data_IF_185857153344
#
_entry.id   IF_185857153344
#
_cell.length_a   1.000
_cell.length_b   1.000
_cell.length_c   1.000
_cell.angle_alpha   90.00
_cell.angle_beta   90.00
_cell.angle_gamma   90.00
#
_symmetry.space_group_name_H-M   'P 1'
#
loop_
_entity.id
_entity.type
_entity.pdbx_description
1 polymer ?
#
# COMPACT_ATOMS: atom_id res chain seq x y z
N UNK A 1 -9.04 -10.14 6.84
CA UNK A 1 -9.84 -10.46 5.23
C UNK A 1 -8.46 -11.01 4.63
N UNK A 2 -8.26 -11.39 3.46
CA UNK A 2 -7.54 -12.11 2.65
C UNK A 2 -6.87 -10.75 1.84
N UNK A 3 -5.40 -10.49 1.65
CA UNK A 3 -5.23 -9.38 0.65
C UNK A 3 -5.48 -9.35 -0.69
N UNK A 4 -5.99 -8.51 -1.42
CA UNK A 4 -6.63 -8.72 -2.68
C UNK A 4 -5.21 -8.02 -3.33
N UNK A 5 -5.05 -8.88 -4.36
CA UNK A 5 -3.50 -8.81 -5.01
C UNK A 5 -4.14 -7.99 -6.88
N UNK A 6 -3.03 -7.16 -7.19
CA UNK A 6 -2.52 -6.83 -8.78
C UNK A 6 -2.43 -8.18 -9.18
N UNK A 7 -2.95 -8.54 -10.66
CA UNK A 7 -3.12 -9.24 -11.24
C UNK A 7 -2.58 -8.34 -12.66
N UNK A 8 -2.17 -8.70 -13.83
CA UNK A 8 -1.52 -8.06 -15.10
C UNK A 8 -1.18 -9.53 -15.65
N UNK A 9 -1.72 -9.13 -17.26
CA UNK A 9 -1.72 -10.18 -18.14
C UNK A 9 -0.09 -9.84 -19.27
N UNK A 10 0.65 -10.68 -19.24
CA UNK A 10 2.09 -10.54 -19.22
C UNK A 10 2.63 -11.20 -20.31
N UNK A 11 4.14 -10.92 -21.35
CA UNK A 11 4.15 -11.75 -22.05
C UNK A 11 3.62 -11.76 -23.01
N UNK A 12 2.53 -10.93 -23.54
CA UNK A 12 1.89 -11.10 -25.02
C UNK A 12 2.57 -10.32 -26.20
N UNK A 13 3.03 -9.18 -25.82
CA UNK A 13 3.91 -8.28 -26.88
C UNK A 13 5.37 -9.00 -26.60
N UNK A 14 6.04 -8.50 -27.81
CA UNK A 14 7.19 -8.13 -27.90
C UNK A 14 7.71 -7.09 -27.14
N UNK A 15 7.38 -5.88 -27.26
CA UNK A 15 7.65 -4.92 -26.88
C UNK A 15 6.42 -4.45 -25.59
N UNK A 16 6.98 -4.93 -24.19
CA UNK A 16 5.96 -4.45 -23.11
C UNK A 16 6.76 -3.87 -22.04
N UNK A 17 6.16 -2.91 -21.47
CA UNK A 17 6.46 -1.83 -20.64
C UNK A 17 7.05 -2.26 -19.40
N UNK A 18 8.44 -2.09 -19.12
CA UNK A 18 9.30 -3.18 -17.78
C UNK A 18 8.07 -2.63 -16.66
N UNK A 19 7.45 -1.27 -16.73
CA UNK A 19 6.82 -0.91 -15.98
C UNK A 19 5.51 -1.42 -15.01
N UNK A 20 5.10 -2.07 -16.18
CA UNK A 20 4.08 -3.02 -16.12
C UNK A 20 4.44 -4.20 -14.91
N UNK A 21 5.30 -4.95 -15.03
CA UNK A 21 5.73 -6.17 -14.50
C UNK A 21 6.49 -5.70 -13.47
N UNK A 22 7.15 -4.66 -13.06
CA UNK A 22 7.02 -3.63 -11.93
C UNK A 22 5.80 -3.96 -10.82
N UNK A 23 4.29 -3.42 -11.57
CA UNK A 23 3.68 -3.29 -10.83
C UNK A 23 3.02 -3.96 -10.54
N UNK A 24 2.83 -5.29 -11.23
CA UNK A 24 2.33 -6.76 -10.78
C UNK A 24 2.93 -7.49 -9.44
N UNK A 25 1.39 -7.91 -8.99
CA UNK A 25 2.10 -9.04 -7.69
C UNK A 25 1.67 -10.33 -8.25
N UNK A 26 1.12 -10.37 -9.64
CA UNK A 26 0.63 -11.93 -9.68
C UNK A 26 1.05 -11.32 -11.42
N UNK A 27 1.47 -12.47 -12.50
CA UNK A 27 1.64 -12.02 -13.71
C UNK A 27 0.96 -13.64 -14.27
N UNK A 28 -0.09 -12.78 -15.18
CA UNK A 28 -0.66 -14.06 -15.83
C UNK A 28 0.42 -13.91 -17.39
N UNK A 29 1.25 -15.39 -17.41
CA UNK A 29 2.14 -15.37 -18.45
C UNK A 29 1.32 -16.22 -19.55
N UNK A 30 1.46 -15.26 -20.93
CA UNK A 30 0.99 -15.95 -22.21
C UNK A 30 1.65 -17.38 -21.96
N UNK A 31 1.50 -18.23 -22.62
CA UNK A 31 1.97 -19.54 -23.03
C UNK A 31 1.72 -20.04 -24.54
N UNK A 32 1.84 -19.12 -25.43
CA UNK A 32 2.03 -19.67 -27.05
C UNK A 32 0.40 -19.98 -27.82
N UNK A 33 -0.68 -19.92 -26.98
CA UNK A 33 -1.98 -20.39 -27.90
C UNK A 33 -2.48 -19.09 -28.90
N UNK A 34 -2.62 -17.64 -27.79
CA UNK A 34 -3.30 -16.42 -28.02
C UNK A 34 -1.59 -15.40 -28.59
N UNK A 35 -0.98 -15.54 -27.45
CA UNK A 35 -0.01 -14.51 -27.58
C UNK A 35 1.47 -15.62 -26.52
N UNK A 36 2.87 -14.64 -26.75
CA UNK A 36 3.70 -15.37 -25.96
C UNK A 36 4.90 -15.98 -27.16
N UNK A 37 5.97 -16.08 -27.28
CA UNK A 37 6.84 -16.69 -27.62
C UNK A 37 8.15 -17.32 -26.48
N UNK A 38 9.01 -17.95 -27.12
CA UNK A 38 10.39 -18.21 -26.12
C UNK A 38 10.57 -17.24 -25.56
N UNK A 39 10.81 -16.05 -26.10
CA UNK A 39 11.23 -14.53 -25.85
C UNK A 39 11.03 -13.99 -24.77
N UNK A 40 9.45 -13.51 -25.36
CA UNK A 40 8.29 -12.83 -24.45
C UNK A 40 8.14 -13.11 -23.19
N UNK A 41 8.16 -14.85 -22.76
CA UNK A 41 8.16 -15.89 -22.01
C UNK A 41 8.77 -15.45 -20.63
N UNK A 42 10.49 -15.91 -21.84
CA UNK A 42 11.60 -15.39 -21.00
C UNK A 42 11.86 -14.49 -20.01
N UNK A 43 11.51 -13.50 -20.88
CA UNK A 43 11.97 -11.92 -20.02
C UNK A 43 10.57 -11.59 -19.32
N UNK A 44 9.53 -11.99 -19.44
CA UNK A 44 8.86 -12.38 -18.06
C UNK A 44 8.18 -12.81 -16.96
N UNK A 45 9.17 -14.23 -17.08
CA UNK A 45 9.58 -15.14 -15.96
C UNK A 45 10.94 -14.51 -15.10
N UNK A 46 11.75 -13.70 -15.63
CA UNK A 46 13.61 -13.56 -15.32
C UNK A 46 12.80 -11.86 -14.58
N UNK A 47 11.55 -11.22 -15.54
CA UNK A 47 11.01 -9.95 -14.75
C UNK A 47 10.15 -10.56 -13.37
N UNK A 48 9.46 -11.48 -13.15
CA UNK A 48 9.03 -11.93 -12.02
C UNK A 48 9.85 -12.24 -11.24
N UNK A 49 11.21 -13.10 -11.50
CA UNK A 49 12.40 -13.38 -10.74
C UNK A 49 13.17 -12.27 -9.83
N UNK A 50 13.40 -11.35 -10.70
CA UNK A 50 13.91 -9.46 -10.14
C UNK A 50 12.83 -9.19 -9.02
N UNK A 51 11.47 -9.11 -9.70
CA UNK A 51 10.61 -8.27 -9.08
C UNK A 51 9.89 -9.21 -7.31
N UNK A 52 9.88 -10.07 -7.52
CA UNK A 52 9.41 -11.31 -6.49
C UNK A 52 7.41 -11.56 -6.91
N UNK A 53 7.51 -11.37 -8.22
CA UNK A 53 6.32 -11.44 -8.50
C UNK A 53 5.91 -13.01 -9.09
N UNK A 54 4.09 -12.83 -8.41
CA UNK A 54 3.60 -14.77 -8.88
C UNK A 54 3.54 -14.69 -10.33
N UNK A 55 4.26 -15.96 -10.95
CA UNK A 55 4.17 -16.30 -11.98
C UNK A 55 2.85 -17.32 -12.15
N UNK A 56 2.41 -17.15 -13.13
CA UNK A 56 1.24 -17.95 -13.59
C UNK A 56 1.11 -18.38 -15.32
N UNK A 57 0.39 -19.47 -15.37
CA UNK A 57 0.48 -19.65 -16.60
C UNK A 57 -1.23 -19.18 -17.30
N UNK A 58 -1.14 -18.52 -18.71
CA UNK A 58 -2.35 -17.91 -19.21
C UNK A 58 -2.71 -18.32 -20.55
N UNK A 59 -3.28 -19.76 -20.41
CA UNK A 59 -3.46 -20.14 -21.04
C UNK A 59 -4.64 -20.23 -22.10
N UNK A 60 -4.53 -20.16 -23.85
CA UNK A 60 -5.77 -19.98 -24.63
C UNK A 60 -6.55 -20.96 -25.08
N UNK A 61 -7.36 -20.52 -26.19
CA UNK A 61 -7.52 -20.80 -27.25
C UNK A 61 -6.72 -20.53 -28.92
N UNK A 62 -5.78 -21.04 -28.96
CA UNK A 62 -5.02 -21.79 -30.19
C UNK A 62 -5.39 -20.58 -31.28
N UNK A 63 -5.75 -19.44 -31.11
CA UNK A 63 -6.36 -17.78 -32.29
C UNK A 63 -5.12 -16.91 -32.16
N UNK A 64 -3.77 -17.08 -32.39
CA UNK A 64 -3.03 -16.10 -32.19
C UNK A 64 -3.50 -14.73 -33.08
N UNK A 65 -4.29 -15.49 -34.24
CA UNK A 65 -5.15 -14.37 -35.30
C UNK A 65 -5.63 -13.34 -34.72
N UNK A 66 -6.43 -13.58 -33.99
CA UNK A 66 -7.85 -12.37 -32.94
C UNK A 66 -6.80 -12.82 -31.32
N UNK A 67 -5.60 -12.75 -30.96
CA UNK A 67 -5.54 -12.92 -29.97
C UNK A 67 -6.17 -13.36 -28.92
N UNK A 68 -6.78 -14.91 -29.25
CA UNK A 68 -7.62 -15.73 -28.22
C UNK A 68 -8.84 -14.86 -27.93
N UNK A 69 -9.58 -13.88 -28.10
CA UNK A 69 -10.72 -13.41 -27.85
C UNK A 69 -12.00 -13.65 -28.90
N UNK A 70 -11.31 -14.58 -29.62
CA UNK A 70 -12.86 -15.69 -30.13
C UNK A 70 -13.12 -17.18 -29.96
N UNK A 71 -14.09 -16.96 -29.78
CA UNK A 71 -14.93 -18.37 -29.38
C UNK A 71 -14.43 -19.55 -30.34
N UNK A 72 -13.35 -20.51 -30.09
CA UNK A 72 -13.04 -21.48 -31.47
C UNK A 72 -14.39 -22.93 -30.50
N UNK A 73 -15.02 -23.64 -31.89
CA UNK A 73 -15.41 -24.76 -31.70
C UNK A 73 -14.32 -25.79 -31.59
N UNK A 74 -14.08 -25.88 -30.52
CA UNK A 74 -13.12 -27.27 -29.92
C UNK A 74 -13.66 -27.76 -29.53
N UNK A 75 -13.40 -29.57 -29.65
CA UNK A 75 -13.59 -30.64 -28.94
C UNK A 75 -12.87 -31.10 -27.53
N UNK A 76 -13.24 -31.20 -26.47
CA UNK A 76 -12.72 -30.84 -24.51
C UNK A 76 -11.33 -31.55 -24.50
N UNK A 77 -11.25 -32.99 -25.33
CA UNK A 77 -10.16 -33.83 -25.31
C UNK A 77 -8.68 -32.76 -25.87
N UNK A 78 -9.25 -32.31 -27.16
CA UNK A 78 -8.50 -31.60 -27.83
C UNK A 78 -8.30 -29.88 -27.33
N UNK A 79 -9.01 -29.32 -26.74
CA UNK A 79 -8.91 -28.46 -25.45
C UNK A 79 -8.00 -28.63 -25.00
N UNK A 80 -7.86 -29.71 -23.88
CA UNK A 80 -7.01 -30.29 -22.81
C UNK A 80 -6.26 -30.28 -23.16
N UNK A 81 -5.48 -31.32 -24.49
CA UNK A 81 -4.38 -31.33 -24.67
C UNK A 81 -3.52 -29.64 -25.25
N UNK A 82 -4.19 -28.99 -26.27
CA UNK A 82 -4.13 -27.70 -26.38
C UNK A 82 -3.35 -27.21 -24.72
N UNK A 83 -4.13 -26.95 -23.89
CA UNK A 83 -4.49 -26.18 -22.79
C UNK A 83 -2.74 -26.82 -21.96
N UNK A 84 -2.51 -28.12 -22.05
CA UNK A 84 -1.92 -28.78 -21.11
C UNK A 84 -0.28 -28.47 -21.56
N UNK A 85 -0.25 -28.51 -23.42
CA UNK A 85 0.81 -28.43 -24.32
C UNK A 85 1.39 -26.95 -23.67
N UNK A 86 0.28 -25.85 -23.98
CA UNK A 86 0.50 -24.46 -23.67
C UNK A 86 1.29 -24.42 -22.37
N UNK A 87 0.83 -24.83 -21.20
CA UNK A 87 1.11 -24.90 -19.79
C UNK A 87 2.22 -25.51 -19.76
N UNK A 88 2.94 -26.84 -20.40
CA UNK A 88 3.90 -27.17 -20.08
C UNK A 88 5.40 -26.43 -20.67
N UNK A 89 5.03 -25.72 -22.00
CA UNK A 89 5.95 -25.14 -22.47
C UNK A 89 6.27 -23.69 -21.69
N UNK A 90 5.65 -23.03 -20.51
CA UNK A 90 5.99 -21.90 -20.10
C UNK A 90 6.62 -22.47 -18.86
N UNK A 91 6.14 -23.65 -18.34
CA UNK A 91 7.25 -25.06 -16.62
C UNK A 91 8.73 -24.89 -17.59
N UNK A 92 8.71 -25.39 -18.85
CA UNK A 92 9.93 -25.65 -19.11
C UNK A 92 10.26 -24.36 -18.98
N UNK A 93 10.46 -23.33 -19.60
CA UNK A 93 11.24 -22.06 -19.53
C UNK A 93 11.40 -21.44 -18.26
N UNK A 94 10.35 -21.82 -17.46
CA UNK A 94 10.21 -21.00 -15.88
C UNK A 94 11.25 -21.99 -15.21
N UNK A 95 11.28 -23.25 -15.36
CA UNK A 95 12.26 -24.31 -14.76
C UNK A 95 14.10 -23.92 -15.41
N UNK A 96 13.79 -23.67 -16.36
CA UNK A 96 15.47 -22.85 -16.53
C UNK A 96 15.59 -21.56 -15.41
N UNK A 97 14.80 -20.61 -15.92
CA UNK A 97 14.80 -19.14 -14.97
C UNK A 97 14.77 -19.73 -13.74
N UNK A 98 14.16 -20.74 -12.95
CA UNK A 98 14.06 -20.78 -11.55
C UNK A 98 13.01 -20.18 -10.81
N UNK A 99 11.87 -19.90 -11.59
CA UNK A 99 11.07 -19.25 -10.95
C UNK A 99 9.58 -20.35 -10.73
N UNK A 100 8.76 -20.50 -10.09
CA UNK A 100 7.71 -21.34 -9.94
C UNK A 100 6.36 -21.23 -11.14
N UNK A 101 5.88 -22.07 -11.44
CA UNK A 101 4.43 -21.74 -11.92
C UNK A 101 3.88 -21.80 -11.17
N UNK A 102 3.06 -21.24 -10.20
CA UNK A 102 1.53 -22.00 -9.36
C UNK A 102 0.48 -21.56 -9.33
N UNK A 103 -0.28 -20.97 -10.63
CA UNK A 103 -1.62 -21.08 -10.36
C UNK A 103 -1.24 -20.93 -12.49
N UNK A 104 -3.03 -21.00 -12.53
CA UNK A 104 -3.24 -20.57 -14.13
C UNK A 104 -4.63 -19.58 -14.10
N UNK A 105 -4.42 -18.54 -14.94
CA UNK A 105 -5.52 -17.77 -15.59
C UNK A 105 -6.25 -18.22 -17.01
N UNK A 106 -6.90 -18.67 -17.70
CA UNK A 106 -7.51 -18.55 -19.01
C UNK A 106 -7.68 -17.36 -19.19
N UNK A 107 -7.58 -17.16 -20.64
CA UNK A 107 -7.48 -16.44 -21.61
C UNK A 107 -8.44 -15.87 -22.24
N UNK A 108 -8.94 -14.47 -22.22
CA UNK A 108 -10.14 -14.16 -23.72
C UNK A 108 -10.93 -14.63 -23.79
N UNK A 109 -11.54 -15.13 -24.38
CA UNK A 109 -12.32 -16.44 -24.84
C UNK A 109 -12.72 -17.27 -24.14
N UNK A 110 -11.19 -18.30 -23.99
CA UNK A 110 -11.51 -19.21 -23.29
C UNK A 110 -11.81 -19.14 -21.82
N UNK A 111 -11.36 -18.11 -21.16
CA UNK A 111 -12.32 -17.56 -19.91
C UNK A 111 -13.48 -17.60 -19.58
N UNK A 112 -13.96 -16.99 -20.59
CA UNK A 112 -15.63 -16.91 -20.38
C UNK A 112 -16.30 -17.70 -21.32
N UNK A 113 -15.91 -18.52 -21.91
CA UNK A 113 -16.35 -20.30 -22.26
C UNK A 113 -16.31 -21.24 -21.50
N UNK A 114 -14.98 -21.04 -20.55
CA UNK A 114 -14.59 -22.30 -19.60
C UNK A 114 -15.74 -21.89 -18.23
N UNK A 115 -16.03 -20.44 -17.99
CA UNK A 115 -16.71 -20.25 -16.88
C UNK A 115 -18.54 -20.49 -17.15
N UNK A 116 -18.69 -20.84 -18.32
CA UNK A 116 -19.90 -21.16 -18.85
C UNK A 116 -20.03 -22.70 -18.95
N UNK A 117 -19.26 -23.13 -19.69
CA UNK A 117 -19.43 -24.39 -20.31
C UNK A 117 -18.56 -25.73 -19.20
N UNK A 118 -19.36 -27.04 -18.47
CA UNK A 118 -19.34 -27.71 -17.96
C UNK A 118 -18.00 -28.25 -18.37
N UNK A 119 -18.23 -28.82 -19.62
CA UNK A 119 -17.14 -29.99 -20.45
C UNK A 119 -16.01 -29.04 -20.53
N UNK A 120 -15.93 -27.92 -21.14
CA UNK A 120 -14.51 -26.90 -21.31
C UNK A 120 -14.17 -26.48 -20.17
N UNK A 121 -14.96 -26.39 -18.94
CA UNK A 121 -14.66 -25.83 -17.75
C UNK A 121 -13.18 -26.93 -17.09
N UNK A 122 -13.82 -28.26 -17.46
CA UNK A 122 -13.23 -29.67 -16.63
C UNK A 122 -12.05 -29.75 -17.85
N UNK A 123 -12.11 -29.46 -19.15
CA UNK A 123 -11.30 -29.99 -19.88
C UNK A 123 -10.45 -28.64 -19.54
N UNK A 124 -10.46 -28.09 -19.58
CA UNK A 124 -9.02 -26.39 -19.08
C UNK A 124 -8.28 -27.05 -17.66
N UNK A 125 -9.15 -27.46 -16.48
CA UNK A 125 -8.79 -27.60 -15.52
C UNK A 125 -7.53 -29.10 -15.60
N UNK A 126 -8.58 -30.34 -16.11
CA UNK A 126 -7.17 -31.07 -16.23
C UNK A 126 -6.61 -30.98 -16.75
N UNK A 127 -6.18 -30.42 -18.21
CA UNK A 127 -5.20 -29.58 -18.94
C UNK A 127 -3.98 -29.08 -18.16
N UNK A 128 -4.47 -27.94 -17.33
CA UNK A 128 -3.58 -27.25 -16.32
C UNK A 128 -2.87 -28.06 -15.44
N UNK A 129 -3.79 -28.78 -14.81
CA UNK A 129 -3.10 -29.71 -13.69
C UNK A 129 -2.22 -31.02 -14.64
N UNK A 130 -2.59 -31.21 -15.18
CA UNK A 130 -1.44 -32.55 -16.61
C UNK A 130 0.11 -31.50 -16.40
N UNK A 131 0.16 -30.50 -16.87
CA UNK A 131 1.14 -29.53 -16.82
C UNK A 131 2.29 -29.09 -15.86
N UNK A 132 0.78 -28.27 -14.81
CA UNK A 132 1.92 -28.21 -13.49
C UNK A 132 1.42 -28.64 -12.52
N UNK A 133 1.04 -30.48 -12.48
CA UNK A 133 1.23 -30.58 -11.06
C UNK A 133 -0.32 -30.38 -10.50
N UNK A 134 -0.17 -31.31 -9.60
CA UNK A 134 -1.79 -31.12 -8.21
C UNK A 134 -1.08 -29.61 -7.25
N UNK A 135 -2.52 -29.53 -6.37
CA UNK A 135 -1.99 -27.99 -5.35
C UNK A 135 -1.57 -26.77 -6.17
N UNK A 136 -2.20 -26.52 -7.70
CA UNK A 136 -2.35 -24.98 -8.05
C UNK A 136 -3.79 -24.76 -7.26
N UNK A 137 -3.28 -22.85 -7.69
CA UNK A 137 -4.44 -22.43 -7.56
C UNK A 137 -5.03 -21.92 -9.37
N UNK A 138 -6.45 -22.17 -9.51
CA UNK A 138 -6.87 -21.12 -10.64
C UNK A 138 -7.43 -19.62 -10.26
N UNK A 139 -7.36 -18.94 -11.17
CA UNK A 139 -8.06 -17.63 -11.09
C UNK A 139 -8.43 -17.46 -12.15
N UNK A 140 -10.06 -16.98 -11.55
CA UNK A 140 -11.18 -16.64 -12.52
C UNK A 140 -12.29 -16.37 -12.16
N UNK A 141 -13.85 -16.25 -12.76
CA UNK A 141 -14.81 -15.21 -12.15
C UNK A 141 -15.07 -16.05 -10.69
N UNK A 142 -15.79 -15.07 -10.27
CA UNK A 142 -16.33 -15.58 -8.70
C UNK A 142 -17.12 -16.60 -8.68
N UNK A 143 -18.29 -16.72 -9.62
CA UNK A 143 -18.82 -18.28 -9.52
C UNK A 143 -18.70 -18.72 -11.52
N UNK A 144 -19.28 -19.88 -11.69
CA UNK A 144 -19.22 -20.62 -12.82
C UNK A 144 -18.37 -21.86 -12.87
N UNK A 145 -18.57 -22.54 -13.84
CA UNK A 145 -18.06 -23.65 -14.63
C UNK A 145 -16.94 -23.91 -14.35
N UNK A 146 -15.82 -23.35 -14.34
CA UNK A 146 -14.91 -22.87 -14.05
C UNK A 146 -14.73 -23.52 -12.66
N UNK A 147 -15.19 -22.53 -11.54
CA UNK A 147 -14.81 -22.70 -10.27
C UNK A 147 -15.48 -23.92 -9.60
N UNK A 148 -16.18 -24.57 -10.50
CA UNK A 148 -16.93 -25.79 -9.65
C UNK A 148 -16.15 -27.16 -9.85
N UNK A 149 -15.51 -26.55 -11.85
CA UNK A 149 -14.40 -27.84 -12.01
C UNK A 149 -12.96 -27.89 -11.65
N UNK A 150 -12.56 -26.55 -10.73
CA UNK A 150 -11.75 -26.57 -9.88
C UNK A 150 -11.80 -26.92 -8.57
N UNK A 151 -12.94 -27.14 -8.18
CA UNK A 151 -13.51 -27.34 -6.90
C UNK A 151 -13.62 -29.11 -6.61
N UNK A 152 -14.09 -29.22 -8.20
CA UNK A 152 -14.55 -30.67 -8.04
C UNK A 152 -12.85 -31.49 -7.70
N UNK A 153 -11.76 -31.09 -8.88
CA UNK A 153 -10.34 -31.35 -8.73
C UNK A 153 -9.62 -31.10 -7.07
N UNK A 154 -10.65 -30.96 -6.05
CA UNK A 154 -9.87 -30.42 -4.92
C UNK A 154 -8.21 -29.46 -4.90
N UNK A 155 -8.67 -28.10 -6.07
CA UNK A 155 -8.01 -27.06 -6.11
C UNK A 155 -8.33 -25.89 -5.39
N UNK A 156 -7.22 -24.85 -5.06
CA UNK A 156 -6.99 -23.47 -4.63
C UNK A 156 -8.02 -22.58 -5.90
N UNK A 157 -8.99 -21.78 -5.18
CA UNK A 157 -9.45 -20.87 -6.52
C UNK A 157 -9.54 -19.61 -5.84
N UNK A 158 -8.94 -18.87 -7.23
CA UNK A 158 -9.17 -17.10 -6.41
C UNK A 158 -10.27 -16.06 -7.26
N UNK A 159 -11.08 -15.80 -7.24
CA UNK A 159 -11.60 -14.56 -7.43
C UNK A 159 -11.37 -13.12 -8.10
N UNK A 160 -11.50 -13.17 -9.69
CA UNK A 160 -10.68 -12.49 -10.20
C UNK A 160 -12.02 -11.08 -10.26
N UNK A 161 -11.76 -9.51 -10.21
CA UNK A 161 -11.98 -8.39 -10.76
C UNK A 161 -11.40 -7.89 -11.47
N UNK A 162 -11.85 -6.80 -12.75
CA UNK A 162 -11.32 -5.91 -13.25
C UNK A 162 -11.41 -5.04 -12.65
N UNK A 163 -10.35 -4.01 -12.96
CA UNK A 163 -10.13 -2.56 -12.58
C UNK A 163 -10.43 -1.46 -13.79
N UNK A 164 -9.97 -2.10 -14.80
CA UNK A 164 -10.03 -1.44 -16.12
C UNK A 164 -11.20 -1.81 -17.07
N UNK A 165 -12.26 -2.74 -16.59
CA UNK A 165 -13.82 -2.84 -17.04
C UNK A 165 -14.69 -2.59 -16.62
N UNK A 166 -15.87 -1.74 -17.03
CA UNK A 166 -17.38 -1.53 -16.42
C UNK A 166 -17.48 -3.36 -16.29
N UNK A 167 -18.61 -2.85 -15.40
CA UNK A 167 -19.55 -3.68 -15.07
C UNK A 167 -21.01 -4.03 -14.95
N UNK A 168 -21.55 -5.05 -15.44
CA UNK A 168 -23.15 -5.09 -15.33
C UNK A 168 -23.28 -5.14 -14.05
N UNK A 169 -24.90 -5.06 -13.18
CA UNK A 169 -25.26 -4.82 -11.91
C UNK A 169 -25.44 -6.39 -11.85
N UNK A 170 -25.30 -7.79 -12.54
CA UNK A 170 -25.17 -9.16 -12.52
C UNK A 170 -23.50 -9.45 -12.25
N UNK A 171 -22.60 -8.27 -12.38
CA UNK A 171 -21.12 -8.85 -12.10
C UNK A 171 -20.65 -9.08 -13.88
N UNK A 172 -21.12 -8.95 -14.97
CA UNK A 172 -20.86 -9.16 -15.96
C UNK A 172 -20.03 -8.09 -16.86
N UNK A 173 -19.21 -8.56 -17.56
CA UNK A 173 -18.26 -7.62 -17.84
C UNK A 173 -19.12 -6.75 -19.35
N UNK A 174 -19.42 -5.44 -19.50
CA UNK A 174 -19.89 -4.87 -20.50
C UNK A 174 -18.89 -5.36 -21.66
N UNK A 175 -19.18 -5.50 -22.93
CA UNK A 175 -18.55 -6.30 -23.98
C UNK A 175 -17.65 -5.55 -25.01
N UNK A 176 -16.47 -5.55 -25.09
CA UNK A 176 -15.70 -4.53 -25.91
C UNK A 176 -16.83 -3.73 -26.60
N UNK A 177 -15.72 -2.53 -27.02
CA UNK A 177 -17.12 -1.60 -27.85
C UNK A 177 -18.39 -0.87 -27.77
N UNK A 178 -18.47 -1.52 -26.69
CA UNK A 178 -19.87 -0.57 -25.89
C UNK A 178 -19.33 0.06 -25.12
N UNK A 179 -20.23 1.70 -25.08
CA UNK A 179 -19.92 2.53 -24.16
C UNK A 179 -19.83 2.05 -22.62
N UNK A 180 -18.23 2.40 -22.07
CA UNK A 180 -18.22 2.12 -20.63
C UNK A 180 -17.34 0.95 -20.41
N UNK A 181 -17.21 0.09 -21.75
CA UNK A 181 -16.32 -0.79 -21.84
C UNK A 181 -15.20 -0.89 -20.88
N UNK A 182 -14.32 -0.19 -21.83
CA UNK A 182 -12.91 0.19 -20.58
C UNK A 182 -13.19 1.40 -19.81
N UNK A 183 -12.46 1.44 -19.10
CA UNK A 183 -12.22 2.34 -17.87
C UNK A 183 -10.68 2.85 -18.27
N UNK A 184 -10.58 4.11 -19.15
CA UNK A 184 -9.37 4.22 -19.78
C UNK A 184 -8.86 5.29 -18.82
N UNK A 185 -9.29 6.13 -17.80
CA UNK A 185 -9.17 6.97 -16.72
C UNK A 185 -8.38 6.49 -15.65
N UNK A 186 -6.99 6.23 -15.38
CA UNK A 186 -6.30 5.91 -14.70
C UNK A 186 -7.08 5.88 -13.20
N UNK A 187 -7.53 6.88 -12.96
CA UNK A 187 -8.43 7.27 -11.42
C UNK A 187 -9.49 6.55 -11.47
N UNK A 188 -10.51 6.68 -12.02
CA UNK A 188 -11.78 5.87 -12.59
C UNK A 188 -11.43 4.70 -12.19
N UNK A 189 -10.44 3.58 -12.78
CA UNK A 189 -9.87 2.58 -12.49
C UNK A 189 -9.28 2.36 -11.21
N UNK A 190 -8.70 3.13 -10.34
CA UNK A 190 -8.34 3.46 -8.85
C UNK A 190 -9.72 3.10 -8.17
N UNK A 191 -10.42 4.20 -8.08
CA UNK A 191 -12.10 4.42 -7.24
C UNK A 191 -12.51 2.93 -7.68
N UNK A 192 -12.65 2.30 -8.77
CA UNK A 192 -13.01 0.95 -9.14
C UNK A 192 -12.57 0.22 -8.31
N UNK A 193 -10.95 -0.20 -8.23
CA UNK A 193 -10.11 -0.95 -7.73
C UNK A 193 -10.92 -0.85 -6.44
N UNK A 194 -10.32 0.17 -5.41
CA UNK A 194 -10.95 0.28 -4.08
C UNK A 194 -12.56 -0.37 -3.56
N UNK A 195 -13.54 0.06 -4.65
CA UNK A 195 -14.71 0.00 -4.59
C UNK A 195 -14.74 -2.15 -4.70
N UNK A 196 -13.85 -2.50 -5.34
CA UNK A 196 -14.01 -4.06 -5.53
C UNK A 196 -13.08 -4.96 -4.39
N UNK A 197 -11.90 -4.15 -4.05
CA UNK A 197 -11.58 -4.43 -3.22
C UNK A 197 -12.04 -4.83 -1.58
N UNK A 198 -12.70 -3.82 -1.24
CA UNK A 198 -13.66 -3.24 0.01
C UNK A 198 -14.42 -4.20 -0.24
N UNK A 199 -15.59 -4.78 -1.22
CA UNK A 199 -17.11 -5.30 -1.29
C UNK A 199 -16.20 -6.83 -0.57
N UNK A 200 -15.15 -7.27 -0.79
CA UNK A 200 -14.49 -8.63 -0.19
C UNK A 200 -15.24 -10.09 -1.33
N UNK A 201 -15.45 -9.15 -2.47
CA UNK A 201 -16.26 -10.64 -3.73
C UNK A 201 -14.93 -10.70 -4.49
N UNK A 202 -14.04 -10.21 -4.54
CA UNK A 202 -12.30 -10.44 -5.50
C UNK A 202 -11.57 -10.48 -4.94
N UNK A 203 -10.50 -11.44 -4.82
CA UNK A 203 -9.19 -12.11 -4.20
C UNK A 203 -8.09 -11.37 -5.14
N UNK A 204 -8.15 -11.07 -6.64
CA UNK A 204 -7.17 -10.34 -7.13
C UNK A 204 -7.94 -9.60 -8.15
N UNK A 205 -7.73 -8.25 -8.68
CA UNK A 205 -7.82 -7.10 -9.64
C UNK A 205 -7.02 -7.24 -10.96
N UNK A 206 -7.62 -7.11 -11.66
CA UNK A 206 -6.87 -7.22 -13.43
C UNK A 206 -6.59 -5.74 -13.70
N UNK A 207 -5.72 -5.54 -14.17
CA UNK A 207 -5.24 -4.62 -14.97
C UNK A 207 -5.13 -5.07 -16.09
N UNK A 208 -5.27 -5.00 -17.53
CA UNK A 208 -4.48 -5.47 -19.06
C UNK A 208 -3.84 -4.50 -19.56
N UNK A 209 -2.72 -4.94 -19.60
CA UNK A 209 -1.26 -4.80 -19.91
C UNK A 209 -1.50 -3.77 -21.95
N UNK A 210 -2.93 -3.80 -22.25
CA UNK A 210 -2.77 -3.38 -23.66
C UNK A 210 -3.86 -1.95 -23.78
N UNK A 211 -4.19 -1.75 -22.18
CA UNK A 211 -5.09 -0.28 -22.38
C UNK A 211 -4.23 0.54 -22.69
N UNK A 212 -4.78 1.77 -23.39
CA UNK A 212 -3.85 2.91 -23.58
C UNK A 212 -3.60 3.53 -21.84
N UNK A 213 -2.55 4.00 -21.64
CA UNK A 213 -2.37 4.39 -20.30
C UNK A 213 -2.05 2.94 -19.04
N UNK A 214 -2.20 2.24 -19.37
CA UNK A 214 -2.41 0.70 -18.90
C UNK A 214 -1.37 0.46 -17.69
N UNK A 215 0.16 1.54 -17.87
CA UNK A 215 1.04 1.33 -16.57
C UNK A 215 1.01 2.63 -15.50
N UNK A 216 0.35 3.57 -15.75
CA UNK A 216 -0.41 4.84 -15.15
C UNK A 216 -1.55 3.73 -14.04
N UNK A 217 -2.44 2.99 -14.25
CA UNK A 217 -3.09 2.33 -14.68
C UNK A 217 -2.65 1.57 -13.28
N UNK A 218 -2.37 0.74 -13.26
CA UNK A 218 -1.30 -0.23 -12.61
C UNK A 218 -1.05 0.40 -11.27
N UNK A 219 -0.15 1.44 -11.45
CA UNK A 219 0.61 1.77 -10.74
C UNK A 219 -0.48 2.38 -9.64
N UNK A 220 -1.95 3.00 -10.39
CA UNK A 220 -2.84 3.38 -9.18
C UNK A 220 -3.34 2.32 -8.26
N UNK A 221 -3.74 1.65 -9.31
CA UNK A 221 -4.92 0.01 -8.46
C UNK A 221 -3.54 -0.27 -7.49
N UNK A 222 -2.14 -0.35 -8.12
CA UNK A 222 -1.05 -0.93 -7.05
C UNK A 222 -0.81 -0.22 -5.63
N UNK A 223 -0.90 1.33 -6.02
CA UNK A 223 -1.05 1.97 -4.83
C UNK A 223 -2.19 1.66 -3.54
N UNK A 224 -3.96 1.41 -4.17
CA UNK A 224 -5.02 1.30 -3.73
C UNK A 224 -4.38 -0.21 -2.92
N UNK A 225 -4.55 -0.67 -3.69
CA UNK A 225 -4.20 -2.19 -2.95
C UNK A 225 -2.97 -2.30 -2.15
N UNK A 226 -1.96 -1.63 -1.87
CA UNK A 226 -1.05 -1.46 -1.05
C UNK A 226 -1.35 -0.46 0.12
N UNK A 227 -2.39 -0.09 0.31
CA UNK A 227 -2.98 1.41 1.94
C UNK A 227 -4.20 0.60 1.95
N UNK A 228 -4.68 -0.55 1.22
CA UNK A 228 -5.69 -1.49 1.79
C UNK A 228 -5.30 -3.01 2.48
N UNK A 229 -4.08 -3.12 2.00
CA UNK A 229 -3.44 -3.99 2.79
C UNK A 229 -2.57 -3.77 4.37
N UNK A 230 -3.01 -2.16 4.56
CA UNK A 230 -2.27 -1.94 6.20
C UNK A 230 -3.02 -2.13 7.23
N UNK A 231 -2.94 -2.80 8.40
CA UNK A 231 -3.18 -3.17 9.55
C UNK A 231 -4.26 -2.50 9.83
N UNK A 232 -5.61 -2.22 10.06
CA UNK A 232 -6.46 -1.62 10.53
C UNK A 232 -7.70 -1.78 11.56
N UNK A 233 -8.17 -1.25 12.25
CA UNK A 233 -8.90 -1.94 13.31
C UNK A 233 -9.42 -0.73 13.96
N UNK A 234 -10.93 -1.18 13.82
CA UNK A 234 -12.19 -0.25 14.15
C UNK A 234 -12.14 -0.24 15.28
N UNK A 235 -12.69 1.32 15.71
CA UNK A 235 -12.52 1.48 17.38
C UNK A 235 -13.89 1.99 17.42
N UNK A 236 -14.79 1.14 17.50
CA UNK A 236 -16.23 1.22 17.48
C UNK A 236 -16.66 1.74 16.12
N UNK A 237 -18.04 2.56 16.04
CA UNK A 237 -18.02 2.94 14.86
C UNK A 237 -18.03 4.47 14.02
N UNK A 238 -16.97 5.00 15.04
CA UNK A 238 -16.65 6.40 15.15
C UNK A 238 -15.52 6.47 14.72
N UNK A 239 -14.55 5.44 14.79
CA UNK A 239 -12.84 5.63 14.91
C UNK A 239 -12.27 4.49 14.01
N UNK A 240 -11.30 4.84 13.09
CA UNK A 240 -10.69 3.81 12.54
C UNK A 240 -9.05 4.20 12.97
N UNK A 241 -8.39 2.96 13.73
CA UNK A 241 -6.78 3.03 13.62
C UNK A 241 -6.14 2.31 12.85
N UNK A 242 -5.13 2.86 12.17
CA UNK A 242 -3.95 2.34 11.09
C UNK A 242 -2.76 2.51 11.66
N UNK A 243 -1.97 1.08 11.44
CA UNK A 243 -1.01 0.99 11.66
C UNK A 243 -0.18 1.63 10.26
N UNK A 244 1.05 2.30 10.27
CA UNK A 244 1.64 3.43 9.41
C UNK A 244 3.09 2.72 9.25
N UNK A 245 3.35 2.15 7.63
CA UNK A 245 4.54 1.74 7.18
C UNK A 245 5.78 3.34 7.53
N UNK A 246 6.83 2.81 7.94
CA UNK A 246 7.76 4.07 7.62
C UNK A 246 8.01 4.64 6.43
N UNK A 247 7.66 4.07 5.37
CA UNK A 247 7.67 4.75 3.90
C UNK A 247 6.45 5.91 3.95
N UNK A 248 5.98 6.18 4.73
CA UNK A 248 4.50 6.88 4.45
C UNK A 248 5.09 8.19 5.40
N UNK A 249 5.14 9.40 4.44
CA UNK A 249 5.44 10.70 5.37
C UNK A 249 3.97 11.25 6.44
N UNK A 250 4.28 11.44 7.30
CA UNK A 250 3.50 11.57 8.83
C UNK A 250 2.67 12.91 8.21
N UNK A 251 3.03 14.05 7.98
CA UNK A 251 2.32 15.21 7.21
C UNK A 251 1.30 15.06 6.34
N UNK A 252 2.31 14.00 5.40
CA UNK A 252 1.10 13.90 3.99
C UNK A 252 0.01 13.07 4.51
N UNK A 253 0.02 12.16 5.10
CA UNK A 253 -1.04 10.82 5.79
C UNK A 253 -1.98 11.92 6.61
N UNK A 254 -1.65 12.90 7.13
CA UNK A 254 -2.77 13.92 8.37
C UNK A 254 -3.29 14.51 7.34
N UNK A 255 -2.51 15.63 6.48
CA UNK A 255 -3.21 16.14 5.28
C UNK A 255 -4.43 15.23 4.33
N UNK A 256 -3.94 14.33 4.09
CA UNK A 256 -4.54 13.62 3.12
C UNK A 256 -5.65 13.04 4.22
N UNK A 257 -6.22 12.27 4.97
CA UNK A 257 -6.95 11.87 5.71
C UNK A 257 -7.86 12.50 6.25
N UNK A 258 -7.27 14.25 6.76
CA UNK A 258 -8.11 15.33 7.19
C UNK A 258 -9.28 15.84 6.14
N UNK A 259 -8.46 15.63 5.19
CA UNK A 259 -9.52 16.21 3.30
C UNK A 259 -10.23 15.38 3.39
N UNK A 260 -10.50 13.81 4.29
CA UNK A 260 -11.94 12.76 4.10
C UNK A 260 -12.97 13.80 4.17
N UNK A 261 -14.12 13.86 3.16
CA UNK A 261 -15.37 13.77 3.81
C UNK A 261 -15.90 13.30 4.49
N UNK A 262 -16.48 13.38 6.07
CA UNK A 262 -16.52 12.61 7.01
C UNK A 262 -15.95 12.71 8.34
N UNK A 263 -14.95 13.17 7.73
CA UNK A 263 -13.51 12.88 9.12
C UNK A 263 -13.81 14.26 9.41
N UNK A 264 -13.92 13.92 11.31
CA UNK A 264 -13.81 14.80 12.34
C UNK A 264 -12.42 15.38 12.48
N UNK A 265 -11.47 14.29 13.05
CA UNK A 265 -10.18 15.04 13.08
C UNK A 265 -9.31 13.46 12.82
N UNK A 266 -7.89 13.74 13.13
CA UNK A 266 -7.36 12.16 12.57
C UNK A 266 -6.02 12.97 13.55
N UNK A 267 -5.60 11.79 14.61
CA UNK A 267 -4.39 11.48 15.23
C UNK A 267 -3.27 10.59 14.66
N UNK A 268 -2.41 11.66 13.95
CA UNK A 268 -0.88 10.84 13.62
C UNK A 268 0.33 10.54 14.60
N UNK A 269 0.31 9.70 15.05
CA UNK A 269 1.37 9.60 15.34
C UNK A 269 2.71 8.69 14.44
N UNK A 270 3.57 8.23 15.33
CA UNK A 270 4.73 7.72 14.74
C UNK A 270 4.60 6.41 13.92
N UNK A 271 4.22 5.27 14.50
CA UNK A 271 3.63 3.81 14.13
C UNK A 271 1.95 4.05 13.87
N UNK A 272 1.06 4.75 14.54
CA UNK A 272 -0.35 4.62 14.01
C UNK A 272 -1.18 5.99 13.63
N UNK A 273 -1.98 5.90 12.72
CA UNK A 273 -2.73 6.75 12.74
C UNK A 273 -4.45 6.19 13.46
N UNK A 274 -5.15 7.51 14.08
CA UNK A 274 -6.48 7.35 14.44
C UNK A 274 -7.41 8.22 13.71
N UNK A 275 -8.24 7.76 12.83
CA UNK A 275 -9.51 8.39 11.99
C UNK A 275 -10.59 8.60 12.93
N UNK A 276 -10.91 9.70 13.19
CA UNK A 276 -12.13 10.07 13.55
C UNK A 276 -13.48 10.27 12.56
N UNK A 277 -14.41 9.51 12.61
CA UNK A 277 -15.76 10.09 12.00
C UNK A 277 -16.65 10.38 12.49
N UNK A 278 -17.34 11.12 11.73
CA UNK A 278 -19.11 11.95 12.08
C UNK A 278 -19.68 10.87 13.02
N UNK A 279 -20.14 11.02 14.03
CA UNK A 279 -20.52 9.28 14.82
C UNK A 279 -21.96 10.19 14.49
N UNK A 280 -22.50 10.89 13.93
CA UNK A 280 -23.96 11.18 13.41
C UNK A 280 -24.41 10.77 12.06
N UNK A 281 -23.24 10.01 10.92
CA UNK A 281 -22.95 9.86 10.02
C UNK A 281 -21.99 8.60 9.75
N UNK A 282 -21.62 7.87 10.36
CA UNK A 282 -20.33 7.24 10.54
C UNK A 282 -20.66 6.33 9.14
N UNK A 283 -19.12 6.19 8.06
CA UNK A 283 -19.59 5.49 7.00
C UNK A 283 -19.47 3.93 7.22
N UNK A 284 -20.04 3.64 6.58
CA UNK A 284 -20.33 2.27 5.90
C UNK A 284 -19.53 1.01 6.10
N UNK A 285 -18.14 1.72 5.37
CA UNK A 285 -17.00 1.07 5.57
C UNK A 285 -15.81 2.49 5.78
N UNK A 286 -15.41 2.21 6.78
CA UNK A 286 -14.44 3.45 7.55
C UNK A 286 -12.73 2.95 6.67
N UNK A 287 -12.82 1.71 5.97
CA UNK A 287 -11.17 1.60 5.23
C UNK A 287 -11.47 2.49 3.98
N UNK A 288 -12.45 2.64 3.80
CA UNK A 288 -12.67 3.61 2.26
C UNK A 288 -11.72 5.10 2.31
N UNK A 289 -11.31 5.26 3.92
CA UNK A 289 -10.26 6.22 3.81
C UNK A 289 -8.78 6.40 3.12
N UNK A 290 -8.59 5.19 3.60
CA UNK A 290 -7.41 4.84 2.97
C UNK A 290 -7.09 4.88 1.63
N UNK A 291 -8.10 5.16 0.46
CA UNK A 291 -7.82 5.46 -0.49
C UNK A 291 -7.20 6.78 -0.69
N UNK A 292 -7.32 7.85 -0.11
CA UNK A 292 -6.23 9.28 0.27
C UNK A 292 -5.13 8.88 0.42
N UNK A 293 -4.55 7.18 0.68
CA UNK A 293 -3.36 7.17 1.14
C UNK A 293 -2.59 6.93 -0.24
N UNK A 294 -3.14 6.32 -0.85
CA UNK A 294 -2.75 5.76 -2.38
C UNK A 294 -2.78 7.34 -3.41
N UNK A 295 -3.26 7.90 -2.90
CA UNK A 295 -3.41 9.73 -4.30
C UNK A 295 -2.58 10.64 -3.37
N UNK A 296 -1.63 10.08 -2.02
CA UNK A 296 -1.48 11.25 -1.25
C UNK A 296 0.13 11.88 -2.37
N UNK A 297 -0.17 13.34 -2.17
CA UNK A 297 1.36 13.56 -2.99
C UNK A 297 1.74 14.13 -2.48
N UNK A 298 3.62 13.65 -2.99
CA UNK A 298 4.40 14.21 -2.25
C UNK A 298 4.29 15.91 -2.21
N UNK A 299 4.98 15.60 -0.74
CA UNK A 299 4.81 17.56 -0.37
C UNK A 299 5.64 17.98 -1.13
N UNK A 300 5.07 19.14 -1.85
CA UNK A 300 5.64 20.07 -2.82
C UNK A 300 6.58 20.56 -2.32
N UNK A 301 6.22 21.61 -1.29
CA UNK A 301 7.25 22.58 -0.16
C UNK A 301 7.43 21.53 0.95
N UNK A 302 9.06 21.99 0.93
CA UNK A 302 10.09 21.89 2.39
C UNK A 302 9.09 22.41 3.44
N UNK A 303 9.20 21.40 4.92
CA UNK A 303 8.46 21.78 5.97
C UNK A 303 8.74 22.75 6.17
N UNK A 304 8.58 23.96 7.05
CA UNK A 304 9.00 25.05 7.55
C UNK A 304 10.27 24.60 8.50
N UNK A 305 10.79 25.49 8.71
CA UNK A 305 12.31 25.65 9.79
C UNK A 305 11.88 26.91 10.76
N UNK A 306 11.68 26.08 11.47
CA UNK A 306 11.07 26.88 13.14
C UNK A 306 12.67 26.75 14.04
N UNK A 307 13.23 28.45 13.95
CA UNK A 307 14.21 28.43 15.05
C UNK A 307 14.05 28.92 16.32
N UNK A 308 14.08 28.23 17.46
CA UNK A 308 13.86 28.20 18.79
C UNK A 308 14.89 28.35 19.63
N UNK A 309 15.01 30.10 20.19
CA UNK A 309 16.04 30.12 21.20
C UNK A 309 15.64 29.92 22.52
N UNK A 310 16.52 29.23 22.74
CA UNK A 310 16.85 28.20 24.55
C UNK A 310 18.20 28.57 25.33
N UNK A 311 17.46 29.40 26.10
CA UNK A 311 18.40 29.47 27.06
C UNK A 311 18.56 27.61 27.96
N UNK A 312 19.82 27.25 27.74
CA UNK A 312 20.54 26.14 28.98
C UNK A 312 20.13 26.04 30.21
N UNK A 313 19.56 26.66 30.99
CA UNK A 313 19.39 26.89 32.25
C UNK A 313 18.51 26.01 33.28
N UNK A 314 18.20 24.83 32.31
CA UNK A 314 16.93 23.93 33.18
C UNK A 314 17.89 22.69 34.64
N UNK A 315 16.84 22.23 35.29
CA UNK A 315 17.22 22.26 36.48
C UNK A 315 18.08 20.51 36.75
N UNK A 316 17.66 19.81 35.58
CA UNK A 316 18.19 18.73 35.24
C UNK A 316 19.59 18.71 34.63
N UNK A 317 20.00 19.88 33.61
CA UNK A 317 20.86 19.44 32.52
C UNK A 317 22.44 19.49 33.52
N UNK A 318 22.84 19.81 34.72
CA UNK A 318 23.88 19.36 35.35
C UNK A 318 23.77 17.94 35.42
N UNK A 319 23.19 17.39 36.04
CA UNK A 319 22.57 15.62 36.50
C UNK A 319 22.51 15.31 34.85
N UNK A 320 22.06 15.50 33.75
CA UNK A 320 22.26 14.89 32.65
C UNK A 320 23.76 14.77 32.18
N UNK A 321 24.36 16.27 31.85
CA UNK A 321 25.76 15.80 31.54
C UNK A 321 26.62 15.01 32.63
N UNK A 322 26.63 15.21 33.72
CA UNK A 322 26.94 14.05 34.13
C UNK A 322 27.00 12.12 34.18
N UNK A 323 25.43 12.17 34.17
CA UNK A 323 25.22 10.85 33.75
C UNK A 323 25.93 10.32 32.09
N UNK A 324 25.73 10.96 31.42
CA UNK A 324 26.55 10.52 29.71
C UNK A 324 27.73 11.25 29.74
N UNK A 325 28.42 11.94 31.08
CA UNK A 325 29.85 11.77 31.19
C UNK A 325 30.64 13.47 30.43
N UNK A 326 29.69 13.76 30.33
CA UNK A 326 29.80 15.91 29.08
C UNK A 326 29.90 17.02 30.20
N UNK A 327 30.25 17.41 29.53
CA UNK A 327 30.54 19.02 30.00
C UNK A 327 28.87 19.32 29.48
N UNK A 328 28.43 20.60 30.76
CA UNK A 328 26.88 20.91 30.70
C UNK A 328 27.05 21.82 28.68
N UNK A 329 28.05 22.65 28.67
CA UNK A 329 27.99 22.95 27.43
C UNK A 329 28.39 22.21 26.27
N UNK A 330 28.94 20.87 26.45
CA UNK A 330 28.56 19.68 25.18
C UNK A 330 27.72 19.36 25.24
N UNK A 331 26.30 19.43 26.14
CA UNK A 331 24.73 18.66 25.94
C UNK A 331 24.36 19.83 25.54
N UNK A 332 24.48 20.76 25.89
CA UNK A 332 23.67 22.24 25.00
C UNK A 332 24.55 22.28 23.81
N UNK A 333 25.90 22.28 23.30
CA UNK A 333 26.39 22.36 21.92
C UNK A 333 25.48 21.06 21.04
N UNK A 334 25.18 19.93 21.52
CA UNK A 334 24.79 18.55 20.90
C UNK A 334 23.22 18.76 20.63
N UNK A 335 22.26 19.17 21.59
CA UNK A 335 21.57 19.38 21.53
C UNK A 335 20.98 20.83 20.23
N UNK A 336 22.01 21.61 20.41
CA UNK A 336 21.88 22.64 19.26
C UNK A 336 22.30 22.15 18.31
N UNK A 337 22.93 21.31 17.61
CA UNK A 337 24.00 21.05 16.87
C UNK A 337 23.25 20.67 15.19
N UNK A 338 22.08 20.10 15.46
CA UNK A 338 21.44 19.07 14.85
C UNK A 338 19.99 19.80 14.55
N UNK A 339 19.25 19.75 13.31
CA UNK A 339 17.86 20.22 12.89
C UNK A 339 16.93 19.06 13.57
N UNK A 340 15.62 19.17 14.05
CA UNK A 340 15.21 18.08 14.26
C UNK A 340 13.66 17.88 13.91
N UNK A 341 12.64 17.03 13.62
CA UNK A 341 12.04 16.97 12.82
C UNK A 341 10.27 16.61 13.91
N UNK A 342 9.29 17.69 13.54
CA UNK A 342 8.12 16.83 14.58
C UNK A 342 7.67 15.78 14.12
N UNK A 343 7.78 14.63 14.83
CA UNK A 343 7.43 13.30 14.43
C UNK A 343 6.29 13.03 14.66
N UNK A 344 5.51 13.50 16.03
CA UNK A 344 4.22 13.33 16.27
C UNK A 344 4.07 14.38 17.69
N UNK A 345 2.56 14.92 17.56
CA UNK A 345 1.57 15.99 18.42
C UNK A 345 1.13 15.06 19.44
N UNK A 346 1.09 15.54 20.42
CA UNK A 346 0.41 15.35 21.88
C UNK A 346 0.80 15.24 22.91
N UNK A 347 0.18 14.76 24.21
CA UNK A 347 0.47 14.61 25.50
C UNK A 347 -0.29 15.77 26.25
N UNK A 348 0.16 17.01 25.71
CA UNK A 348 -0.51 18.04 25.62
C UNK A 348 -0.85 19.15 24.75
N UNK A 349 -1.73 19.77 24.09
CA UNK A 349 -2.20 20.78 23.50
C UNK A 349 -0.53 21.24 22.98
N UNK A 350 -0.07 21.71 22.11
CA UNK A 350 0.79 21.89 21.27
C UNK A 350 2.14 21.27 21.86
N UNK A 351 2.08 20.39 22.32
CA UNK A 351 3.29 19.67 22.74
C UNK A 351 3.98 18.94 21.11
N UNK A 352 5.11 19.19 20.82
CA UNK A 352 5.54 18.25 19.65
C UNK A 352 6.63 17.34 20.39
N UNK A 353 6.92 16.11 19.87
CA UNK A 353 7.53 15.27 19.91
C UNK A 353 8.32 15.56 18.72
N UNK A 354 10.08 15.41 19.13
CA UNK A 354 11.10 15.99 17.91
C UNK A 354 11.36 15.03 17.99
N UNK A 355 12.66 14.95 16.82
CA UNK A 355 13.41 13.81 16.15
C UNK A 355 14.01 13.37 16.88
N UNK A 356 15.44 12.29 16.76
CA UNK A 356 16.20 11.90 17.70
C UNK A 356 17.26 12.83 18.13
N UNK A 357 17.35 12.83 19.03
CA UNK A 357 18.28 13.11 19.66
C UNK A 357 19.67 12.35 19.59
N UNK A 358 20.97 13.28 19.47
CA UNK A 358 21.98 12.91 19.58
C UNK A 358 22.63 11.84 20.29
N UNK A 359 22.89 10.32 20.03
CA UNK A 359 22.82 8.91 21.13
C UNK A 359 23.67 9.59 22.31
N UNK A 360 24.31 10.40 22.22
CA UNK A 360 25.53 10.82 23.64
C UNK A 360 24.90 11.25 24.12
N UNK A 361 23.51 12.42 24.44
CA UNK A 361 22.88 13.15 25.11
C UNK A 361 21.27 12.26 25.55
N UNK A 362 20.83 11.69 24.89
CA UNK A 362 20.05 10.08 25.05
C UNK A 362 20.30 9.96 26.30
N UNK A 363 18.82 10.23 27.76
CA UNK A 363 18.89 9.92 29.04
C UNK A 363 17.06 9.42 28.89
N UNK A 364 17.17 8.50 29.87
CA UNK A 364 16.03 7.90 30.54
C UNK A 364 15.13 9.18 30.58
N UNK A 365 13.54 8.57 30.55
CA UNK A 365 12.66 9.87 31.62
C UNK A 365 13.04 9.60 32.90
N UNK A 366 12.53 10.25 33.99
CA UNK A 366 12.84 10.52 35.12
C UNK A 366 11.63 9.21 35.63
N UNK A 367 12.35 8.04 36.72
CA UNK A 367 11.39 7.21 37.58
C UNK A 367 9.96 8.33 38.32
N UNK A 368 10.29 9.21 38.66
CA UNK A 368 9.02 10.28 39.28
C UNK A 368 8.84 11.49 38.53
N UNK A 369 7.75 11.13 37.81
CA UNK A 369 7.15 12.67 37.45
C UNK A 369 7.42 13.96 38.37
N UNK A 370 7.39 15.08 37.97
CA UNK A 370 7.46 16.09 38.16
C UNK A 370 5.89 16.81 38.56
N UNK A 371 5.41 17.17 39.70
CA UNK A 371 4.23 17.81 39.49
C UNK A 371 3.92 18.98 38.91
N UNK A 372 4.52 19.52 38.68
CA UNK A 372 4.87 20.78 37.79
C UNK A 372 6.21 20.85 37.11
N UNK A 373 6.38 21.05 36.05
CA UNK A 373 6.81 21.63 34.79
C UNK A 373 6.79 22.60 34.58
N UNK A 374 7.75 24.19 34.48
CA UNK A 374 7.43 25.07 34.06
C UNK A 374 6.85 25.33 32.51
N UNK A 375 6.27 26.09 31.89
CA UNK A 375 5.81 26.47 30.95
C UNK A 375 7.54 27.20 29.62
N UNK A 376 7.21 26.66 28.51
CA UNK A 376 8.40 26.49 27.94
C UNK A 376 9.80 25.99 28.25
N UNK A 377 9.68 25.03 29.47
CA UNK A 377 10.89 24.16 29.57
C UNK A 377 11.18 23.22 28.39
N UNK A 378 12.49 23.35 27.98
CA UNK A 378 12.80 22.49 26.85
C UNK A 378 13.67 21.05 27.58
N UNK A 379 13.02 20.05 27.39
CA UNK A 379 13.82 18.58 27.35
C UNK A 379 13.89 17.23 27.06
N UNK A 380 14.56 16.62 27.52
CA UNK A 380 15.29 15.61 26.94
C UNK A 380 14.18 13.75 28.15
N UNK A 381 13.83 12.96 26.98
CA UNK A 381 13.18 11.78 27.49
C UNK A 381 13.45 10.55 26.11
N UNK A 382 14.42 9.31 26.83
CA UNK A 382 15.28 8.99 26.29
C UNK A 382 15.84 9.34 24.23
N UNK A 383 15.21 9.07 23.47
CA UNK A 383 15.24 9.34 22.44
C UNK A 383 15.05 10.93 21.39
N UNK A 384 14.19 11.63 22.72
CA UNK A 384 13.29 12.59 22.29
C UNK A 384 13.64 13.95 23.17
N UNK A 385 13.79 15.29 21.90
CA UNK A 385 13.59 16.41 22.96
C UNK A 385 11.99 16.80 22.33
N UNK A 386 11.94 18.10 23.27
CA UNK A 386 10.36 18.60 22.79
C UNK A 386 10.33 19.89 23.85
N UNK A 387 9.21 21.08 23.75
CA UNK A 387 8.98 21.85 24.42
C UNK A 387 7.76 21.98 25.07
N UNK A 388 7.78 22.14 27.02
CA UNK A 388 6.47 22.04 27.47
C UNK A 388 5.53 23.70 26.72
N UNK A 389 4.80 23.14 26.24
CA UNK A 389 3.64 24.75 25.73
C UNK A 389 3.33 25.36 26.95
N UNK A 390 2.89 24.89 27.88
CA UNK A 390 2.11 25.77 29.09
C UNK A 390 2.92 24.40 30.58
N UNK A 391 2.34 24.97 31.69
CA UNK A 391 2.89 24.46 33.04
C UNK A 391 2.15 22.87 33.40
N UNK A 392 2.58 22.36 33.37
CA UNK A 392 2.24 20.59 33.40
C UNK A 392 2.49 19.45 34.28
N UNK A 393 2.50 18.80 34.69
CA UNK A 393 3.02 17.66 35.31
C UNK A 393 3.93 16.91 34.05
N UNK A 394 5.59 16.53 34.31
CA UNK A 394 5.75 15.66 33.40
C UNK A 394 7.19 14.66 33.89
N UNK A 395 7.61 14.08 33.47
CA UNK A 395 8.78 13.55 33.39
C UNK A 395 10.25 13.82 32.89
N UNK A 396 10.49 14.81 32.02
CA UNK A 396 11.41 14.92 30.80
C UNK A 396 12.46 15.34 32.33
N UNK A 397 13.73 15.28 31.53
CA UNK A 397 14.94 16.01 32.50
C UNK A 397 14.89 17.08 31.71
N UNK A 398 14.70 18.52 32.07
CA UNK A 398 14.48 19.56 31.65
C UNK A 398 15.82 20.06 31.72
N UNK A 399 16.80 20.95 30.24
CA UNK A 399 17.90 21.23 30.04
C UNK A 399 17.94 22.42 29.54
N UNK A 400 16.77 23.36 29.83
CA UNK A 400 16.89 24.54 29.45
C UNK A 400 15.09 25.44 29.09
N UNK A 401 15.23 26.33 28.75
CA UNK A 401 14.22 27.52 28.81
C UNK A 401 14.00 27.96 27.01
N UNK A 402 12.58 27.86 26.63
CA UNK A 402 12.86 28.34 25.52
C UNK A 402 12.43 29.89 25.70
N UNK A 403 13.12 30.51 24.97
CA UNK A 403 12.46 32.28 25.17
C UNK A 403 12.25 32.88 24.08
N UNK A 404 11.62 34.16 23.94
CA UNK A 404 10.85 34.56 23.43
C UNK A 404 9.74 33.50 22.63
N UNK A 405 9.22 32.26 23.01
CA UNK A 405 8.44 31.57 21.89
C UNK A 405 7.40 31.48 22.83
N UNK A 406 6.35 31.33 21.46
CA UNK A 406 4.59 31.15 22.23
C UNK A 406 4.30 29.92 21.32
N UNK A 407 4.06 28.92 22.15
CA UNK A 407 3.21 28.02 21.76
C UNK A 407 2.37 27.98 20.80
N UNK A 408 1.41 29.16 20.88
CA UNK A 408 -0.33 29.00 20.14
C UNK A 408 -0.21 30.22 19.40
N UNK A 409 -0.33 30.22 18.34
CA UNK A 409 -1.06 31.31 17.15
C UNK A 409 -2.42 31.42 17.30
N UNK A 410 -2.62 32.96 17.27
CA UNK A 410 -4.16 33.35 17.69
C UNK A 410 -4.72 32.80 15.41
N UNK A 411 -5.58 31.82 15.58
CA UNK A 411 -6.18 31.71 14.48
C UNK A 411 -5.48 30.18 13.92
N UNK A 412 -4.18 30.18 14.10
CA UNK A 412 -3.69 28.87 13.47
C UNK A 412 -3.06 27.75 14.11
N UNK A 413 -3.34 28.21 15.37
CA UNK A 413 -3.45 26.83 16.85
C UNK A 413 -2.09 26.89 17.29
N UNK A 414 -1.70 25.50 16.89
CA UNK A 414 -0.02 24.77 18.05
C UNK A 414 0.77 25.73 16.62
N UNK A 415 1.77 26.75 17.50
CA UNK A 415 3.03 26.73 16.79
C UNK A 415 3.60 25.66 15.73
N UNK A 416 4.36 24.80 16.20
CA UNK A 416 4.96 23.48 16.39
C UNK A 416 3.83 22.79 15.00
N UNK A 417 3.96 22.15 14.17
CA UNK A 417 3.16 21.33 13.73
C UNK A 417 3.93 19.61 12.94
N UNK A 418 3.12 18.86 12.80
CA UNK A 418 3.64 17.57 12.30
C UNK A 418 4.12 18.04 11.04
N UNK A 419 6.14 17.22 10.82
CA UNK A 419 6.46 17.35 9.53
C UNK A 419 7.57 18.62 10.26
N UNK A 420 7.49 19.74 10.77
CA UNK A 420 7.92 20.82 10.74
C UNK A 420 9.58 20.29 11.21
N UNK A 421 10.51 21.43 10.49
CA UNK A 421 11.99 21.50 11.25
C UNK A 421 12.16 22.11 12.15
N UNK A 422 12.78 21.83 13.13
CA UNK A 422 13.38 22.81 14.31
C UNK A 422 14.46 22.73 14.47
N UNK A 423 15.17 24.20 14.91
CA UNK A 423 16.51 23.85 15.32
C UNK A 423 16.78 25.06 16.82
N UNK A 424 17.31 24.35 17.48
CA UNK A 424 17.34 25.16 18.41
C UNK A 424 18.89 25.85 18.63
N UNK A 425 18.29 26.96 19.10
CA UNK A 425 19.59 28.23 18.94
C UNK A 425 20.08 28.41 20.39
N UNK A 426 21.14 28.04 20.77
CA UNK A 426 21.53 28.56 22.14
C UNK A 426 21.53 30.39 22.53
N UNK A 427 20.92 30.66 23.85
CA UNK A 427 21.14 32.07 23.96
C UNK A 427 21.94 31.99 25.38
N UNK A 428 22.42 33.23 25.75
CA UNK A 428 22.84 33.62 27.12
C UNK A 428 22.11 33.61 28.31
#
# INVERSE_FOLDING_TARGET
MAECLLNIDLGELPEEDERLYASAQVANIACGGHAGDERSMRRALEACARNGTRAGAHPSFEDRANFGRQELQVAPEELRAQVAAQCARLVALASEVGVPVRYAKPHGALYHAANRDPALARAVVEGVVEALGPGITFLGPGAGALREAARAAGLSYAREGFADRGTRPDGSLIPRGQPGAVLSDPSVARDNALRLALGGTVDTLCVHGDSPGAVDMAREVRAVLEVLSLRSESLGEGALRLVLPVRLERRAVLESLKAEPGVVDVVVGEEHACVYFDPAAPPEDPRRVLGRLAVTPALKEEPPLVTVRVRYDGPDLEAVAERVGLSVDDVALLHASHEYTVRSMGFLPGFAYLGEVDGRIAVPRLATPRPRVPAFSVGLAGRRTGIYPFASPGGWNLIGTAVDFTAFQPGSGALLRLGDRILFERVD
#
